data_IF_782061156719
#
_entry.id   IF_782061156719
#
_cell.length_a   1.000
_cell.length_b   1.000
_cell.length_c   1.000
_cell.angle_alpha   90.00
_cell.angle_beta   90.00
_cell.angle_gamma   90.00
#
_symmetry.space_group_name_H-M   'P 1'
#
loop_
_entity.id
_entity.type
_entity.pdbx_description
1 polymer ?
#
# COMPACT_ATOMS: atom_id res chain seq x y z
N UNK A 1 12.59 10.15 -12.29
CA UNK A 1 14.12 9.64 -12.43
C UNK A 1 14.56 10.71 -11.11
N UNK A 2 15.23 9.83 -10.03
CA UNK A 2 15.54 10.57 -8.93
C UNK A 2 17.05 10.77 -8.93
N UNK A 3 17.19 11.90 -8.53
CA UNK A 3 18.48 12.63 -8.70
C UNK A 3 19.20 12.67 -7.27
N UNK A 4 20.18 12.11 -6.37
CA UNK A 4 20.89 11.95 -5.09
C UNK A 4 21.78 13.34 -5.72
N UNK A 5 20.92 14.29 -4.93
CA UNK A 5 21.95 15.64 -4.56
C UNK A 5 22.84 15.77 -3.44
N UNK A 6 24.46 14.82 -3.58
CA UNK A 6 25.23 14.56 -2.51
C UNK A 6 24.85 14.14 -1.18
N UNK A 7 25.93 13.45 -0.50
CA UNK A 7 25.98 13.54 0.93
C UNK A 7 26.44 14.77 1.80
N UNK A 8 25.51 15.57 1.56
CA UNK A 8 26.00 16.72 2.62
C UNK A 8 26.15 16.64 3.98
N UNK A 9 27.34 16.20 4.54
CA UNK A 9 27.70 16.49 6.19
C UNK A 9 27.65 17.36 6.56
N UNK A 10 26.31 17.95 6.56
CA UNK A 10 25.98 19.12 7.45
C UNK A 10 24.66 19.32 8.44
N UNK A 11 25.11 18.60 9.39
CA UNK A 11 24.60 18.13 10.65
C UNK A 11 25.52 17.38 11.72
N UNK A 12 25.68 18.53 13.05
CA UNK A 12 26.12 17.79 13.94
C UNK A 12 26.46 16.50 14.39
N UNK A 13 27.82 16.56 14.82
CA UNK A 13 28.67 15.70 15.08
C UNK A 13 28.41 14.53 15.81
N UNK A 14 27.39 14.92 16.57
CA UNK A 14 26.89 14.08 17.80
C UNK A 14 25.99 13.21 17.40
N UNK A 15 25.78 13.49 16.27
CA UNK A 15 24.46 12.22 15.38
C UNK A 15 25.43 10.89 14.79
N UNK A 16 25.19 9.73 14.78
CA UNK A 16 25.97 8.62 14.32
C UNK A 16 24.82 8.34 13.29
N UNK A 17 24.26 9.27 12.18
CA UNK A 17 23.24 9.03 11.58
C UNK A 17 23.99 9.50 10.20
N UNK A 18 24.14 9.12 9.27
CA UNK A 18 24.00 9.97 7.83
C UNK A 18 22.91 10.89 7.38
N UNK A 19 22.99 12.06 6.86
CA UNK A 19 22.20 12.36 5.99
C UNK A 19 22.28 12.80 4.20
N UNK A 20 21.10 12.35 3.51
CA UNK A 20 21.37 12.25 2.22
C UNK A 20 20.02 13.18 1.54
N UNK A 21 20.89 14.33 0.67
CA UNK A 21 19.18 15.24 -0.02
C UNK A 21 18.72 14.46 -1.26
N UNK A 22 17.85 14.73 -1.64
CA UNK A 22 17.02 13.72 -2.39
C UNK A 22 15.90 14.20 -3.15
N UNK A 23 15.99 15.13 -4.55
CA UNK A 23 14.89 15.50 -5.28
C UNK A 23 14.11 14.57 -5.88
N UNK A 24 12.90 14.62 -5.65
CA UNK A 24 11.86 14.07 -6.34
C UNK A 24 11.07 15.57 -7.17
N UNK A 25 11.19 14.58 -8.18
CA UNK A 25 10.37 15.24 -9.14
C UNK A 25 9.21 14.78 -9.85
N UNK A 26 7.88 15.07 -9.28
CA UNK A 26 6.63 14.00 -9.92
C UNK A 26 6.96 13.82 -11.12
N UNK A 27 6.52 12.42 -11.34
CA UNK A 27 6.02 12.39 -13.24
C UNK A 27 4.82 13.10 -14.16
N UNK A 28 4.49 13.28 -14.87
CA UNK A 28 3.61 13.56 -15.79
C UNK A 28 2.45 13.04 -15.74
N UNK A 29 2.97 11.17 -15.98
CA UNK A 29 1.46 10.68 -15.86
C UNK A 29 1.82 9.49 -14.82
N UNK A 30 1.62 9.25 -13.78
CA UNK A 30 1.35 8.33 -12.34
C UNK A 30 1.26 6.48 -12.94
N UNK A 31 2.64 6.15 -12.38
CA UNK A 31 2.40 5.00 -12.62
C UNK A 31 1.21 4.09 -12.18
N UNK A 32 0.20 4.83 -11.41
CA UNK A 32 -0.44 4.20 -10.51
C UNK A 32 -1.67 4.90 -10.98
N UNK A 33 -3.03 4.81 -11.70
CA UNK A 33 -3.53 5.67 -11.57
C UNK A 33 -4.89 5.34 -10.71
N UNK A 34 -4.95 5.12 -9.66
CA UNK A 34 -5.79 5.16 -8.97
C UNK A 34 -6.31 5.83 -7.43
N UNK A 35 -7.60 6.14 -6.81
CA UNK A 35 -6.90 6.93 -5.97
C UNK A 35 -6.32 6.26 -4.73
N UNK A 36 -5.58 7.73 -4.09
CA UNK A 36 -4.66 7.21 -3.15
C UNK A 36 -4.59 6.87 -2.01
N UNK A 37 -6.32 6.69 -1.58
CA UNK A 37 -6.77 6.49 -0.42
C UNK A 37 -6.48 4.50 -0.44
N UNK A 38 -7.42 4.35 -1.62
CA UNK A 38 -7.42 2.89 -2.17
C UNK A 38 -5.87 2.41 -2.28
N UNK A 39 -4.82 3.09 -2.98
CA UNK A 39 -3.90 2.88 -2.73
C UNK A 39 -2.99 2.39 -1.55
N UNK A 40 -3.20 3.47 -0.60
CA UNK A 40 -2.59 3.50 0.71
C UNK A 40 -3.21 2.35 2.17
N UNK A 41 -4.43 2.40 1.31
CA UNK A 41 -5.07 1.21 2.36
C UNK A 41 -4.61 -0.01 1.46
N UNK A 42 -4.19 -0.63 0.65
CA UNK A 42 -3.86 -1.99 -0.48
C UNK A 42 -2.16 -1.90 0.42
N UNK A 43 -1.52 -0.83 -0.03
CA UNK A 43 -0.18 -1.26 0.28
C UNK A 43 -0.06 -1.06 2.07
N UNK A 44 -0.36 -0.39 2.67
CA UNK A 44 -0.44 -0.49 4.41
C UNK A 44 -1.04 -2.22 4.78
N UNK A 45 -1.86 -2.17 4.27
CA UNK A 45 -1.88 -3.92 4.82
C UNK A 45 -1.28 -4.85 4.26
N UNK A 46 -0.83 -4.93 2.97
CA UNK A 46 0.22 -5.82 2.35
C UNK A 46 1.59 -5.89 3.15
N UNK A 47 1.98 -4.65 3.29
CA UNK A 47 3.43 -4.27 3.97
C UNK A 47 3.24 -4.60 5.72
N UNK A 48 1.96 -4.67 5.79
CA UNK A 48 1.82 -5.22 7.84
C UNK A 48 3.11 -6.39 8.01
N UNK A 49 3.03 -7.57 7.35
CA UNK A 49 3.50 -8.12 7.89
C UNK A 49 5.05 -8.53 6.82
N UNK A 50 5.89 -7.84 7.18
CA UNK A 50 7.54 -8.15 6.18
C UNK A 50 7.83 -9.41 6.20
N UNK A 51 7.04 -10.38 6.69
CA UNK A 51 8.30 -11.59 6.94
C UNK A 51 7.48 -12.72 6.69
N UNK A 52 6.25 -12.17 6.30
CA UNK A 52 4.84 -13.21 5.73
C UNK A 52 4.79 -13.10 4.31
N UNK A 53 3.75 -13.86 4.02
CA UNK A 53 3.33 -14.44 2.38
C UNK A 53 2.12 -13.38 2.46
N UNK A 54 2.17 -12.84 0.79
CA UNK A 54 0.90 -12.00 0.81
C UNK A 54 -0.56 -11.89 1.31
N UNK A 55 -0.70 -13.54 1.12
CA UNK A 55 -1.72 -14.11 1.14
C UNK A 55 -2.45 -13.98 2.74
N UNK A 56 -1.60 -13.74 3.56
CA UNK A 56 -1.91 -13.73 5.15
C UNK A 56 -1.69 -12.08 5.25
N UNK A 57 -1.32 -11.01 4.55
CA UNK A 57 -1.62 -9.78 4.87
C UNK A 57 -2.96 -9.10 3.90
N UNK A 58 -3.27 -9.73 3.11
CA UNK A 58 -4.57 -9.30 2.13
C UNK A 58 -5.65 -9.89 3.06
N UNK A 59 -5.46 -10.87 3.82
CA UNK A 59 -6.85 -10.38 4.68
C UNK A 59 -7.40 -9.51 5.84
N UNK A 60 -5.98 -8.85 5.75
CA UNK A 60 -6.48 -7.36 6.61
C UNK A 60 -6.81 -6.40 5.53
N UNK A 61 -7.14 -6.42 4.41
CA UNK A 61 -8.04 -5.68 3.81
C UNK A 61 -9.36 -6.08 3.66
N UNK A 62 -10.12 -6.89 4.68
CA UNK A 62 -10.85 -7.16 4.60
C UNK A 62 -11.61 -8.00 5.61
N UNK A 63 -13.07 -7.59 6.31
CA UNK A 63 -13.67 -7.98 7.12
C UNK A 63 -13.65 -9.79 7.10
N UNK A 64 -13.86 -10.39 8.62
CA UNK A 64 -13.34 -12.12 8.16
C UNK A 64 -14.63 -12.50 7.43
N UNK A 65 -15.67 -11.40 7.30
CA UNK A 65 -16.80 -12.23 6.87
C UNK A 65 -17.13 -12.25 5.33
N UNK A 66 -15.84 -10.81 4.47
CA UNK A 66 -15.27 -11.26 3.36
C UNK A 66 -14.00 -12.00 2.96
N UNK A 67 -13.77 -12.69 3.98
CA UNK A 67 -12.30 -12.98 3.64
C UNK A 67 -12.15 -13.74 2.43
N UNK A 68 -13.07 -14.64 2.10
CA UNK A 68 -12.71 -14.90 0.58
C UNK A 68 -12.79 -13.72 -0.54
N UNK A 69 -12.89 -12.87 -0.03
CA UNK A 69 -12.38 -11.82 -1.33
C UNK A 69 -11.06 -11.57 -1.36
N UNK A 70 -10.14 -11.82 -0.82
CA UNK A 70 -9.03 -12.32 -0.67
C UNK A 70 -8.28 -12.62 -1.66
N UNK A 71 -8.68 -14.13 -1.31
CA UNK A 71 -8.46 -15.08 -2.56
C UNK A 71 -8.96 -14.46 -4.04
N UNK A 72 -10.01 -14.33 -4.05
CA UNK A 72 -10.42 -13.20 -5.30
C UNK A 72 -10.00 -12.32 -6.14
N UNK A 73 -9.53 -11.58 -5.11
CA UNK A 73 -8.66 -10.63 -4.87
C UNK A 73 -7.36 -10.41 -6.03
N UNK A 74 -6.68 -11.57 -5.29
CA UNK A 74 -5.17 -12.48 -6.37
C UNK A 74 -5.67 -13.28 -7.50
N UNK A 75 -6.74 -14.12 -7.28
CA UNK A 75 -7.02 -14.67 -8.66
C UNK A 75 -7.70 -14.10 -9.94
N UNK A 76 -8.14 -12.69 -9.70
CA UNK A 76 -8.36 -11.66 -10.78
C UNK A 76 -6.94 -10.64 -11.04
N UNK A 77 -6.46 -10.39 -10.21
CA UNK A 77 -5.12 -9.38 -10.52
C UNK A 77 -3.67 -10.65 -10.69
N UNK A 78 -4.06 -11.79 -11.14
CA UNK A 78 -2.89 -12.10 -11.30
C UNK A 78 -1.51 -12.41 -10.70
N UNK A 79 -1.59 -11.79 -9.38
CA UNK A 79 -0.22 -12.10 -8.54
C UNK A 79 -0.19 -13.22 -7.84
N UNK A 80 1.15 -13.51 -7.68
CA UNK A 80 1.37 -14.75 -7.00
C UNK A 80 1.45 -14.57 -5.77
N UNK A 81 0.25 -14.94 -5.19
CA UNK A 81 0.01 -15.21 -3.11
C UNK A 81 0.73 -15.55 -2.37
N UNK A 82 2.33 -16.16 -2.95
CA UNK A 82 2.90 -17.10 -1.90
C UNK A 82 4.06 -15.77 -1.92
N UNK A 83 4.34 -14.62 -2.56
CA UNK A 83 5.40 -13.67 -2.69
C UNK A 83 5.21 -12.87 -1.25
N UNK A 84 6.15 -11.80 -0.95
CA UNK A 84 6.36 -11.51 0.14
C UNK A 84 5.94 -9.95 -0.80
N UNK A 85 5.22 -8.64 -0.08
CA UNK A 85 5.13 -7.34 0.05
C UNK A 85 6.32 -6.89 -1.11
N UNK A 86 7.54 -6.90 -0.66
CA UNK A 86 9.09 -6.47 -1.02
C UNK A 86 8.93 -6.59 -2.36
N UNK A 87 8.77 -8.08 -3.10
CA UNK A 87 8.99 -8.56 -4.47
C UNK A 87 7.89 -8.25 -5.26
N UNK A 88 7.07 -7.59 -4.75
CA UNK A 88 5.82 -7.06 -5.87
C UNK A 88 6.46 -5.94 -6.79
N UNK A 89 5.64 -5.84 -7.36
CA UNK A 89 6.11 -4.52 -8.81
C UNK A 89 4.96 -3.75 -8.38
N UNK A 90 5.40 -2.44 -9.20
CA UNK A 90 4.47 -1.14 -9.07
C UNK A 90 3.37 -1.55 -10.30
N UNK A 91 3.45 -2.69 -11.06
CA UNK A 91 2.54 -3.12 -11.76
C UNK A 91 1.44 -4.37 -11.09
N UNK A 92 1.78 -4.44 -10.09
CA UNK A 92 1.49 -5.66 -9.33
C UNK A 92 0.47 -4.64 -8.70
N UNK A 93 1.13 -3.94 -8.14
CA UNK A 93 0.05 -2.73 -6.90
C UNK A 93 -0.93 -2.22 -7.64
N UNK A 94 -1.10 -1.80 -9.08
CA UNK A 94 -1.57 -1.00 -10.05
C UNK A 94 -2.85 -2.32 -10.31
N UNK A 95 -2.86 -3.27 -10.42
CA UNK A 95 -3.73 -4.75 -10.97
C UNK A 95 -4.75 -4.66 -9.35
N UNK A 96 -3.82 -4.64 -8.16
CA UNK A 96 -4.43 -5.23 -7.05
C UNK A 96 -5.53 -4.13 -6.57
N UNK A 97 -4.77 -2.76 -6.86
CA UNK A 97 -5.71 -1.97 -6.80
C UNK A 97 -7.10 -1.36 -7.71
N UNK A 98 -6.70 -1.70 -8.79
CA UNK A 98 -7.69 -1.91 -9.91
C UNK A 98 -9.20 -2.67 -9.25
N UNK A 99 -8.64 -4.20 -8.90
CA UNK A 99 -9.58 -5.21 -8.69
C UNK A 99 -9.94 -4.80 -7.26
N UNK A 100 -9.38 -4.29 -6.31
CA UNK A 100 -9.52 -4.10 -4.92
C UNK A 100 -10.67 -3.26 -5.05
N UNK A 101 -11.01 -1.97 -5.74
CA UNK A 101 -11.69 -1.13 -6.26
C UNK A 101 -13.13 -1.77 -7.02
N UNK A 102 -12.89 -2.31 -7.58
CA UNK A 102 -14.00 -2.84 -8.39
C UNK A 102 -14.55 -4.04 -7.47
N UNK A 103 -13.97 -4.56 -6.69
CA UNK A 103 -14.56 -5.99 -5.14
C UNK A 103 -15.34 -5.07 -4.28
N UNK A 104 -15.09 -3.89 -3.80
CA UNK A 104 -15.62 -2.98 -2.73
C UNK A 104 -16.48 -2.61 -3.41
N UNK A 105 -16.53 -1.87 -4.55
CA UNK A 105 -17.84 -1.30 -5.15
C UNK A 105 -19.18 -2.82 -5.27
N UNK A 106 -18.59 -3.83 -5.29
CA UNK A 106 -19.68 -5.16 -5.30
C UNK A 106 -20.10 -5.65 -3.68
N UNK A 107 -19.58 -5.06 -3.00
CA UNK A 107 -20.26 -5.18 -1.84
C UNK A 107 -20.54 -4.06 -0.81
N UNK A 108 -21.15 -3.25 -1.66
CA UNK A 108 -21.55 -1.71 -0.83
C UNK A 108 -20.39 -1.11 -0.12
N UNK A 109 -19.45 -0.97 0.00
CA UNK A 109 -18.29 -0.01 0.66
C UNK A 109 -18.33 0.61 1.58
N UNK A 110 -19.61 0.59 2.74
CA UNK A 110 -19.88 1.45 3.28
C UNK A 110 -18.67 1.21 5.15
N UNK A 111 -18.57 -0.33 5.01
CA UNK A 111 -17.55 -0.61 6.12
C UNK A 111 -16.07 -0.41 6.49
N UNK A 112 -15.68 0.70 5.48
CA UNK A 112 -14.55 0.93 4.98
C UNK A 112 -14.43 2.43 5.50
N UNK A 113 -15.48 2.78 5.38
CA UNK A 113 -15.21 4.56 5.79
C UNK A 113 -15.84 4.72 6.99
N UNK A 114 -16.62 3.73 7.70
CA UNK A 114 -16.59 3.56 9.34
C UNK A 114 -15.47 3.22 10.10
N UNK A 115 -14.69 2.51 9.93
CA UNK A 115 -13.76 2.07 10.10
C UNK A 115 -12.57 3.57 10.53
N UNK A 116 -12.42 4.53 9.30
CA UNK A 116 -12.03 5.66 9.26
C UNK A 116 -12.78 6.38 10.34
N UNK A 117 -14.27 7.18 10.03
CA UNK A 117 -14.52 7.58 10.90
C UNK A 117 -14.54 7.39 12.60
N UNK A 118 -14.09 6.29 13.12
CA UNK A 118 -14.11 5.68 14.41
C UNK A 118 -12.72 5.67 14.89
N UNK A 119 -11.88 6.11 14.01
CA UNK A 119 -10.15 6.39 14.61
C UNK A 119 -10.17 7.83 14.28
N UNK A 120 -10.58 8.49 13.75
CA UNK A 120 -10.99 9.90 13.71
C UNK A 120 -11.89 10.53 15.33
N UNK A 121 -12.54 10.23 15.98
CA UNK A 121 -13.34 10.34 17.09
C UNK A 121 -12.50 9.51 18.01
N UNK A 122 -11.87 8.72 18.12
CA UNK A 122 -11.46 8.14 18.96
C UNK A 122 -9.37 9.12 19.50
N UNK A 123 -8.94 10.46 18.57
CA UNK A 123 -7.86 11.03 18.69
C UNK A 123 -8.46 12.66 19.28
N UNK A 124 -9.67 13.12 19.41
CA UNK A 124 -9.95 13.80 20.37
C UNK A 124 -10.11 13.64 21.55
#
# INVERSE_FOLDING_TARGET
MCQVLGLSALGNPENQVQAVVVKITPLLTPVINTDFDTLETVVRALFQYRRKMIRHSAKLLFPDEYSHLSTELFLRSGVDQTLRAQQLTLEDFKSLCTHYTELIKGVGGEWWREKKKKKKTVKN
#
